data_IF_571735277097
#
_entry.id   IF_571735277097
#
_cell.length_a   1.000
_cell.length_b   1.000
_cell.length_c   1.000
_cell.angle_alpha   90.00
_cell.angle_beta   90.00
_cell.angle_gamma   90.00
#
_symmetry.space_group_name_H-M   'P 1'
#
loop_
_entity.id
_entity.type
_entity.pdbx_description
1 polymer ?
#
# COMPACT_ATOMS: atom_id res chain seq x y z
N UNK A 1 13.45 -5.86 8.33
CA UNK A 1 12.78 -4.67 7.12
C UNK A 1 11.86 -3.90 6.70
N UNK A 2 12.11 -2.86 6.32
CA UNK A 2 10.56 -1.77 6.27
C UNK A 2 10.29 -1.62 4.88
N UNK A 3 8.83 -1.66 4.53
CA UNK A 3 8.04 -0.98 3.12
C UNK A 3 8.31 0.64 3.59
N UNK A 4 8.45 1.36 2.35
CA UNK A 4 7.76 2.57 2.14
C UNK A 4 6.84 2.63 0.92
N UNK A 5 5.61 3.34 1.65
CA UNK A 5 4.57 3.67 1.68
C UNK A 5 4.38 5.05 0.85
N UNK A 6 3.42 4.84 -0.50
CA UNK A 6 2.96 6.39 -0.73
C UNK A 6 1.78 6.13 -1.63
N UNK A 7 1.59 7.74 -1.33
CA UNK A 7 0.27 7.66 -1.97
C UNK A 7 0.15 8.94 -2.82
N UNK A 8 0.28 8.87 -4.21
CA UNK A 8 -0.14 9.58 -5.40
C UNK A 8 1.62 10.05 -5.20
N UNK A 9 2.34 9.36 -5.21
CA UNK A 9 3.61 9.81 -5.34
C UNK A 9 4.35 10.53 -4.52
N UNK A 10 3.45 10.71 -2.95
CA UNK A 10 4.32 11.07 -2.24
C UNK A 10 4.52 10.04 -0.70
N UNK A 11 5.37 9.84 -0.29
CA UNK A 11 5.51 9.17 1.26
C UNK A 11 4.85 9.19 2.14
N UNK A 12 4.14 8.60 2.56
CA UNK A 12 3.22 8.92 3.51
C UNK A 12 3.84 8.19 4.64
N UNK A 13 4.72 7.00 4.59
CA UNK A 13 5.26 6.26 6.20
C UNK A 13 6.16 5.12 5.32
N UNK A 14 7.10 5.02 6.59
CA UNK A 14 8.12 3.81 6.56
C UNK A 14 6.80 2.90 7.39
N UNK A 15 6.87 1.84 6.90
CA UNK A 15 5.94 0.83 7.80
C UNK A 15 7.04 -0.40 8.20
N UNK A 16 7.43 -0.42 9.31
CA UNK A 16 7.81 -2.01 9.83
C UNK A 16 7.12 -2.77 9.66
N UNK A 17 7.76 -4.54 9.28
CA UNK A 17 7.27 -5.53 9.30
C UNK A 17 6.21 -5.77 10.56
N UNK A 18 5.18 -6.26 10.64
CA UNK A 18 4.42 -7.17 11.59
C UNK A 18 3.83 -5.74 12.84
N UNK A 19 4.37 -4.13 12.06
CA UNK A 19 3.63 -2.52 12.33
C UNK A 19 1.97 -2.77 11.18
N UNK A 20 1.07 -2.13 12.07
CA UNK A 20 0.23 -1.45 11.22
C UNK A 20 0.20 0.08 10.94
N UNK A 21 0.03 0.57 9.70
CA UNK A 21 -0.32 2.36 9.68
C UNK A 21 -2.09 2.78 9.31
N UNK A 22 -2.14 3.70 9.43
CA UNK A 22 -3.51 4.21 9.53
C UNK A 22 -3.08 5.63 9.01
N UNK A 23 -3.96 5.67 8.19
CA UNK A 23 -4.17 7.13 7.53
C UNK A 23 -5.33 7.80 6.99
N UNK A 24 -5.64 9.13 7.11
CA UNK A 24 -7.29 9.48 6.09
C UNK A 24 -6.80 9.92 4.78
N UNK A 25 -7.58 8.89 4.08
CA UNK A 25 -7.34 9.67 2.20
C UNK A 25 -8.73 10.35 1.95
N UNK A 26 -8.44 11.23 1.63
CA UNK A 26 -9.61 12.09 0.51
C UNK A 26 -10.15 11.09 -0.11
N UNK A 27 -11.58 11.84 -0.31
CA UNK A 27 -12.44 10.64 -1.35
C UNK A 27 -12.33 10.78 -3.00
N UNK A 28 -11.77 9.87 -3.55
CA UNK A 28 -11.78 9.63 -4.91
C UNK A 28 -10.67 8.51 -5.23
N UNK A 29 -10.01 8.60 -6.37
CA UNK A 29 -9.03 8.00 -7.27
C UNK A 29 -7.77 8.50 -6.75
N UNK A 30 -6.90 7.22 -6.12
CA UNK A 30 -5.75 7.21 -5.24
C UNK A 30 -4.96 6.47 -5.52
N UNK A 31 -3.48 6.58 -5.95
CA UNK A 31 -2.60 5.33 -6.65
C UNK A 31 -1.71 5.14 -5.11
N UNK A 32 -2.18 3.86 -4.44
CA UNK A 32 -1.05 3.65 -3.78
C UNK A 32 0.21 2.67 -4.26
N UNK A 33 1.75 3.44 -3.84
CA UNK A 33 2.74 2.78 -4.24
C UNK A 33 3.43 2.13 -2.95
N UNK A 34 4.10 0.82 -3.32
CA UNK A 34 5.19 -0.21 -2.04
C UNK A 34 6.11 -0.36 -2.73
N UNK A 35 7.57 -0.06 -1.99
CA UNK A 35 8.66 -0.29 -2.23
C UNK A 35 9.62 -0.65 -0.92
N UNK A 36 10.09 -1.67 -1.11
CA UNK A 36 11.51 -2.58 0.03
C UNK A 36 12.25 -1.04 0.48
N UNK A 37 12.41 -0.95 1.69
CA UNK A 37 13.42 -0.45 2.47
C UNK A 37 14.41 -0.98 3.20
N UNK A 38 15.92 -1.28 2.76
CA UNK A 38 16.63 -0.60 1.82
C UNK A 38 15.74 -1.53 0.49
N UNK A 39 16.03 -1.03 -0.46
CA UNK A 39 15.95 -1.70 -2.04
C UNK A 39 16.81 -1.96 -2.37
N UNK A 40 17.66 -3.06 -1.83
CA UNK A 40 19.03 -3.31 -2.24
C UNK A 40 18.89 -4.06 -3.33
N UNK A 41 18.15 -4.72 -4.23
CA UNK A 41 18.34 -5.24 -5.66
C UNK A 41 16.92 -3.84 -6.68
N UNK A 42 17.09 -2.83 -6.43
CA UNK A 42 16.27 -2.06 -7.33
C UNK A 42 15.33 -2.44 -7.74
N UNK A 43 14.32 -3.47 -7.00
CA UNK A 43 12.86 -3.82 -7.12
C UNK A 43 12.11 -2.91 -7.36
N UNK A 44 11.09 -3.24 -8.68
CA UNK A 44 10.51 -1.96 -8.92
C UNK A 44 9.45 -1.87 -8.34
N UNK A 45 8.71 -0.68 -7.40
CA UNK A 45 7.65 -0.27 -6.68
C UNK A 45 6.70 -0.79 -7.27
N UNK A 46 5.50 -1.50 -6.62
CA UNK A 46 4.01 -1.82 -6.99
C UNK A 46 3.17 -0.94 -6.47
N UNK A 47 2.26 -0.74 -7.48
CA UNK A 47 1.38 0.32 -7.65
C UNK A 47 -0.17 -0.35 -7.61
N UNK A 48 -1.05 -0.20 -6.72
CA UNK A 48 -3.07 -0.36 -6.82
C UNK A 48 -3.04 0.94 -6.80
N UNK A 49 -4.70 0.83 -7.80
CA UNK A 49 -5.08 2.02 -7.37
C UNK A 49 -6.32 1.74 -6.62
N UNK A 50 -6.62 2.71 -5.90
CA UNK A 50 -7.52 2.68 -4.77
C UNK A 50 -8.58 3.92 -4.80
N UNK A 51 -9.90 3.45 -5.33
CA UNK A 51 -10.91 4.63 -5.35
C UNK A 51 -11.33 4.71 -4.40
N UNK A 52 -11.35 6.01 -3.17
CA UNK A 52 -11.71 5.41 -1.55
C UNK A 52 -13.16 6.67 -2.03
N UNK A 53 -14.20 6.16 -1.13
CA UNK A 53 -15.56 6.43 -1.28
C UNK A 53 -15.67 6.69 0.72
N UNK A 54 -16.29 7.97 1.12
CA UNK A 54 -16.42 8.75 2.21
C UNK A 54 -17.25 7.44 3.40
N UNK A 55 -16.61 7.89 4.16
CA UNK A 55 -16.93 6.94 5.12
C UNK A 55 -16.31 5.40 5.15
N UNK A 56 -15.27 4.90 3.95
CA UNK A 56 -14.81 3.69 3.82
C UNK A 56 -13.96 3.67 4.18
N UNK A 57 -13.40 2.20 5.20
CA UNK A 57 -12.10 2.05 5.53
C UNK A 57 -11.73 1.05 4.62
N UNK A 58 -10.05 1.06 4.15
CA UNK A 58 -9.66 -0.14 3.48
C UNK A 58 -8.58 -0.51 4.44
N UNK A 59 -8.06 -2.11 4.05
CA UNK A 59 -7.52 -2.47 4.56
C UNK A 59 -6.39 -3.48 3.64
N UNK A 60 -5.47 -3.07 3.62
CA UNK A 60 -3.72 -3.57 3.21
C UNK A 60 -3.37 -5.07 3.66
N UNK A 61 -2.88 -5.48 2.98
CA UNK A 61 -1.55 -5.79 3.63
C UNK A 61 -0.81 -6.63 3.11
N UNK A 62 0.79 -5.36 3.07
CA UNK A 62 1.92 -5.94 2.62
C UNK A 62 2.78 -7.32 2.43
N UNK A 63 2.67 -7.72 1.31
CA UNK A 63 3.34 -9.12 1.43
C UNK A 63 4.60 -9.16 1.11
N UNK A 64 5.33 -9.63 1.10
CA UNK A 64 6.84 -9.85 0.50
C UNK A 64 6.76 -11.20 0.09
N UNK A 65 6.77 -10.91 -1.64
CA UNK A 65 6.88 -12.11 -2.98
C UNK A 65 8.27 -12.79 -3.22
N UNK A 66 9.14 -12.02 -2.97
CA UNK A 66 10.65 -11.92 -3.07
C UNK A 66 11.54 -11.50 -1.56
N UNK A 67 12.65 -11.14 -1.77
CA UNK A 67 13.62 -10.80 -0.93
C UNK A 67 13.20 -9.11 -0.55
N UNK A 68 12.72 -8.07 -1.64
CA UNK A 68 13.11 -6.91 -1.64
C UNK A 68 11.85 -6.41 -3.16
N UNK A 69 11.14 -7.48 -3.18
CA UNK A 69 9.92 -7.45 -3.33
C UNK A 69 8.28 -7.44 -2.68
N UNK A 70 7.68 -6.06 -2.40
CA UNK A 70 6.25 -6.22 -2.11
C UNK A 70 5.55 -5.92 -2.78
N UNK A 71 4.10 -6.59 -2.23
CA UNK A 71 2.85 -6.17 -3.14
C UNK A 71 1.67 -5.79 -1.93
N UNK A 72 0.74 -5.21 -2.15
CA UNK A 72 -0.21 -4.74 -1.60
C UNK A 72 -1.35 -5.26 -1.69
N UNK A 73 -1.92 -6.42 -1.11
CA UNK A 73 -2.98 -7.25 -1.03
C UNK A 73 -3.92 -6.52 -0.31
N UNK A 74 -5.39 -6.03 -0.64
CA UNK A 74 -6.44 -5.97 -0.28
C UNK A 74 -7.30 -6.89 1.07
N UNK A 75 -7.06 -6.75 2.04
CA UNK A 75 -6.92 -7.66 3.06
C UNK A 75 -8.69 -7.80 3.45
N UNK A 76 -10.00 -6.53 3.25
CA UNK A 76 -11.22 -6.71 2.70
C UNK A 76 -11.30 -5.31 1.69
N UNK A 77 -11.92 -5.73 0.79
CA UNK A 77 -12.64 -4.50 -0.39
C UNK A 77 -13.59 -4.15 0.55
N UNK A 78 -14.28 -3.24 0.68
CA UNK A 78 -15.25 -2.58 0.84
C UNK A 78 -16.17 -3.29 -0.33
N UNK A 79 -17.89 -3.57 0.05
CA UNK A 79 -18.94 -4.19 -0.58
C UNK A 79 -18.70 -3.17 -2.06
N UNK A 80 -18.62 -3.87 -2.75
CA UNK A 80 -18.69 -3.14 -4.85
C UNK A 80 -17.17 -2.87 -5.13
N UNK A 81 -16.43 -3.19 -4.84
CA UNK A 81 -14.85 -3.39 -5.76
C UNK A 81 -14.99 -4.62 -6.27
N UNK A 82 -15.05 -5.01 -7.38
CA UNK A 82 -14.82 -6.46 -8.11
C UNK A 82 -13.14 -6.45 -8.10
N UNK A 83 -12.87 -8.28 -8.16
CA UNK A 83 -11.69 -8.59 -8.14
C UNK A 83 -11.55 -8.62 -9.95
#
# INVERSE_FOLDING_TARGET
>A
MALNLQVDGRTVANVVQGRRYDHFVPAGRHVLTASAVPNYYFYQPTSTVLNVRPGQTYVFTAIWQDTDRVVLVPSALPPGQAY
#
